data_IF_860731397353
#
_entry.id   IF_860731397353
#
_cell.length_a   1.000
_cell.length_b   1.000
_cell.length_c   1.000
_cell.angle_alpha   90.00
_cell.angle_beta   90.00
_cell.angle_gamma   90.00
#
_symmetry.space_group_name_H-M   'P 1'
#
loop_
_entity.id
_entity.type
_entity.pdbx_description
1 polymer ?
#
# COMPACT_ATOMS: atom_id res chain seq x y z
N UNK A 1 3.89 -4.00 0.30
CA UNK A 1 5.44 -3.35 -0.23
C UNK A 1 5.75 -4.01 -1.44
N UNK A 2 6.79 -3.57 -1.80
CA UNK A 2 6.85 -4.68 -3.18
C UNK A 2 8.31 -4.71 -3.58
N UNK A 3 9.30 -5.29 -3.34
CA UNK A 3 10.49 -5.40 -4.21
C UNK A 3 10.45 -6.04 -5.91
N UNK A 4 11.34 -5.47 -6.70
CA UNK A 4 10.59 -5.46 -8.05
C UNK A 4 11.86 -5.91 -8.87
N UNK A 5 11.80 -6.92 -10.22
CA UNK A 5 13.30 -6.89 -10.64
C UNK A 5 13.95 -5.46 -11.59
N UNK A 6 15.14 -5.50 -11.36
CA UNK A 6 15.56 -4.61 -11.91
C UNK A 6 15.32 -4.06 -13.38
N UNK A 7 15.08 -3.02 -13.52
CA UNK A 7 14.50 -2.52 -15.11
C UNK A 7 13.26 -3.07 -14.86
N UNK A 8 12.09 -3.17 -14.15
CA UNK A 8 10.40 -3.59 -14.48
C UNK A 8 10.05 -2.47 -13.28
N UNK A 9 10.55 -1.80 -12.61
CA UNK A 9 9.54 -0.79 -11.85
C UNK A 9 9.10 0.28 -12.55
N UNK A 10 8.93 0.70 -13.37
CA UNK A 10 8.15 1.18 -14.26
C UNK A 10 6.86 0.71 -15.11
N UNK A 11 6.97 -0.50 -15.33
CA UNK A 11 6.04 -1.42 -15.99
C UNK A 11 5.25 -1.98 -15.21
N UNK A 12 5.95 -2.67 -13.23
CA UNK A 12 5.32 -2.89 -12.32
C UNK A 12 4.02 -2.27 -11.91
N UNK A 13 4.71 -0.73 -11.74
CA UNK A 13 3.84 0.25 -11.37
C UNK A 13 2.50 0.16 -12.23
N UNK A 14 2.85 0.37 -13.73
CA UNK A 14 1.48 0.64 -14.08
C UNK A 14 0.36 -0.73 -14.25
N UNK A 15 1.21 -1.99 -14.04
CA UNK A 15 0.41 -3.40 -13.70
C UNK A 15 -0.18 -3.24 -12.64
N UNK A 16 0.26 -2.65 -11.76
CA UNK A 16 -0.15 -2.61 -10.48
C UNK A 16 -1.53 -1.52 -10.49
N UNK A 17 -1.46 -0.42 -11.31
CA UNK A 17 -2.49 0.64 -11.05
C UNK A 17 -3.85 -0.20 -11.95
N UNK A 18 -3.66 -1.10 -12.80
CA UNK A 18 -4.66 -1.90 -13.19
C UNK A 18 -5.06 -2.75 -12.47
N UNK A 19 -4.85 -3.44 -11.43
CA UNK A 19 -5.36 -4.41 -10.00
C UNK A 19 -6.72 -3.36 -9.06
N UNK A 20 -7.88 -3.91 -9.61
CA UNK A 20 -8.70 -3.87 -8.68
C UNK A 20 -8.61 -3.39 -7.14
N UNK A 21 -8.86 -2.17 -6.68
CA UNK A 21 -8.21 -1.93 -5.34
C UNK A 21 -7.64 -1.13 -4.81
N UNK A 22 -6.33 -1.65 -5.88
CA UNK A 22 -5.57 -0.35 -5.95
C UNK A 22 -4.94 1.06 -6.35
N UNK A 23 -5.59 2.32 -5.21
CA UNK A 23 -5.50 3.63 -5.75
C UNK A 23 -4.43 4.33 -5.80
N UNK A 24 -3.26 4.14 -5.27
CA UNK A 24 -2.17 4.40 -5.64
C UNK A 24 -0.78 3.54 -5.68
N UNK A 25 0.16 3.96 -6.44
CA UNK A 25 1.29 3.44 -6.87
C UNK A 25 2.74 4.14 -6.37
N UNK A 26 3.25 4.16 -5.24
CA UNK A 26 4.67 5.08 -5.46
C UNK A 26 5.94 4.87 -4.86
N UNK A 27 7.01 4.39 -6.08
CA UNK A 27 8.43 4.64 -5.54
C UNK A 27 9.38 5.14 -4.48
N UNK A 28 9.98 4.48 -4.19
CA UNK A 28 10.26 4.37 -2.72
C UNK A 28 11.67 4.53 -2.73
N UNK A 29 12.60 4.90 -2.24
CA UNK A 29 14.28 4.51 -2.12
C UNK A 29 13.96 3.62 -0.82
N UNK A 30 14.67 3.15 -0.57
CA UNK A 30 15.23 1.86 0.61
C UNK A 30 14.96 0.71 0.24
N UNK A 31 14.94 0.11 1.42
CA UNK A 31 14.68 -1.88 1.25
C UNK A 31 13.61 -2.12 0.36
N UNK A 32 12.44 -1.61 0.10
CA UNK A 32 11.53 -1.33 -1.29
C UNK A 32 11.67 -0.46 -2.52
N UNK A 33 10.88 -1.15 -3.38
CA UNK A 33 11.26 -0.41 -4.77
C UNK A 33 9.47 0.65 -5.12
N UNK A 34 8.64 -0.45 -4.27
CA UNK A 34 7.40 0.20 -4.87
C UNK A 34 6.56 0.22 -3.62
N UNK A 35 5.96 0.97 -3.27
CA UNK A 35 4.19 0.84 -1.94
C UNK A 35 2.82 1.05 -3.20
N UNK A 36 2.12 0.03 -2.66
CA UNK A 36 0.98 0.27 -3.60
C UNK A 36 -0.19 0.15 -2.36
N UNK A 37 -0.95 1.08 -2.53
CA UNK A 37 -1.92 1.48 -1.37
C UNK A 37 -2.75 0.70 -1.83
N UNK A 38 -3.96 -0.31 -0.97
CA UNK A 38 -4.79 -0.99 -1.49
C UNK A 38 -5.96 -0.56 -0.76
N UNK A 39 -7.13 -0.12 -1.23
CA UNK A 39 -8.02 -0.19 -0.39
C UNK A 39 -9.24 -0.52 -0.96
N UNK A 40 -10.12 -1.65 -0.22
CA UNK A 40 -10.96 -2.46 -0.06
C UNK A 40 -12.30 -1.93 1.02
N UNK A 41 -13.33 -2.55 1.19
CA UNK A 41 -14.71 -2.64 2.15
C UNK A 41 -14.04 -3.31 3.12
N UNK A 42 -13.82 -4.32 2.69
CA UNK A 42 -13.57 -5.96 3.85
C UNK A 42 -12.06 -6.23 4.17
N UNK A 43 -11.69 -6.55 5.31
CA UNK A 43 -10.11 -6.82 5.02
C UNK A 43 -10.08 -8.17 4.43
N UNK A 44 -11.07 -9.14 4.19
CA UNK A 44 -10.48 -10.27 3.74
C UNK A 44 -10.29 -10.34 1.92
N UNK A 45 -11.01 -9.05 1.65
CA UNK A 45 -10.27 -8.84 0.00
C UNK A 45 -9.17 -8.55 -0.05
N UNK A 46 -8.34 -8.34 0.68
CA UNK A 46 -7.16 -8.25 0.75
C UNK A 46 -5.94 -9.24 0.37
N UNK A 47 -6.97 -10.36 0.69
CA UNK A 47 -5.96 -11.64 0.36
C UNK A 47 -5.93 -11.68 -1.38
N UNK A 48 -7.40 -11.48 -1.62
CA UNK A 48 -7.84 -11.83 -2.70
C UNK A 48 -6.70 -10.89 -3.74
N UNK A 49 -6.89 -9.79 -3.57
CA UNK A 49 -5.73 -8.86 -4.26
C UNK A 49 -4.63 -8.73 -4.28
N UNK A 50 -3.75 -9.73 -2.78
CA UNK A 50 -2.61 -10.04 -2.86
C UNK A 50 -2.03 -10.89 -3.89
N UNK A 51 -3.30 -12.48 -3.62
CA UNK A 51 -3.08 -14.07 -3.91
C UNK A 51 -3.35 -14.30 -5.50
N UNK A 52 -4.57 -13.16 -5.98
CA UNK A 52 -4.62 -13.40 -7.14
C UNK A 52 -3.96 -12.20 -8.06
N UNK A 53 -3.82 -11.73 -8.20
CA UNK A 53 -3.20 -10.02 -8.74
C UNK A 53 -1.97 -10.11 -8.37
N UNK A 54 -1.59 -10.09 -7.24
CA UNK A 54 0.07 -9.19 -7.28
C UNK A 54 1.15 -10.73 -7.79
N UNK A 55 0.98 -11.66 -7.30
CA UNK A 55 1.45 -12.87 -7.82
C UNK A 55 1.30 -13.24 -9.21
N UNK A 56 0.41 -12.71 -10.35
CA UNK A 56 0.66 -12.59 -11.56
C UNK A 56 1.52 -11.71 -12.33
N UNK A 57 1.85 -10.91 -11.71
CA UNK A 57 2.85 -9.63 -12.14
C UNK A 57 4.45 -10.07 -11.87
N UNK A 58 4.74 -10.40 -13.44
CA UNK A 58 6.56 -10.96 -13.60
C UNK A 58 7.18 -9.97 -12.59
N UNK A 59 6.88 -9.12 -12.83
CA UNK A 59 7.88 -8.08 -12.08
C UNK A 59 8.55 -8.25 -10.46
N UNK A 60 7.31 -8.32 -9.62
CA UNK A 60 7.23 -8.86 -8.54
C UNK A 60 8.38 -9.86 -7.77
N UNK A 61 9.41 -9.50 -7.38
CA UNK A 61 10.31 -10.91 -6.61
C UNK A 61 9.84 -10.81 -5.34
N UNK A 62 9.06 -9.74 -4.32
CA UNK A 62 9.13 -10.28 -2.93
C UNK A 62 7.73 -9.50 -2.95
N UNK A 63 6.70 -9.21 -2.15
CA UNK A 63 6.11 -8.48 -1.50
C UNK A 63 5.92 -8.95 -0.07
N UNK A 64 5.55 -7.71 0.90
CA UNK A 64 5.18 -7.54 2.21
C UNK A 64 3.56 -6.86 2.45
N UNK A 65 2.67 -7.60 2.62
CA UNK A 65 1.19 -6.89 3.34
C UNK A 65 1.16 -6.22 4.44
N UNK A 66 0.82 -5.07 4.93
CA UNK A 66 0.13 -4.47 5.81
C UNK A 66 -1.33 -3.86 5.66
N UNK A 67 -1.85 -4.58 6.61
CA UNK A 67 -2.95 -4.08 6.85
C UNK A 67 -3.19 -2.53 8.25
N UNK A 68 -3.73 -1.65 7.71
CA UNK A 68 -3.86 -0.48 9.08
C UNK A 68 -5.31 -1.32 9.54
N UNK A 69 -4.83 -1.09 10.89
CA UNK A 69 -5.92 -1.28 11.51
C UNK A 69 -6.71 0.20 11.65
N UNK A 70 -5.99 1.13 11.89
CA UNK A 70 -6.52 2.47 12.32
C UNK A 70 -5.93 3.24 11.40
N UNK A 71 -6.09 4.41 10.75
CA UNK A 71 -5.91 5.44 10.25
C UNK A 71 -6.04 6.83 11.42
N UNK A 72 -4.85 7.13 11.58
CA UNK A 72 -4.73 8.89 11.94
C UNK A 72 -4.92 9.58 11.43
N UNK A 73 -5.24 10.31 11.02
CA UNK A 73 -5.98 11.39 9.91
C UNK A 73 -5.48 13.02 10.68
N UNK A 74 -4.58 13.87 9.84
CA UNK A 74 -4.59 15.32 10.48
C UNK A 74 -5.67 16.02 11.39
N UNK A 75 -6.63 15.41 10.68
CA UNK A 75 -7.75 15.87 11.75
C UNK A 75 -8.17 15.61 12.86
N UNK A 76 -7.89 14.18 12.93
CA UNK A 76 -7.62 13.08 14.17
C UNK A 76 -6.87 13.70 15.19
N UNK A 77 -5.32 14.52 15.00
CA UNK A 77 -4.72 14.66 15.62
C UNK A 77 -4.24 16.13 16.20
N UNK A 78 -5.01 17.05 15.85
CA UNK A 78 -5.62 18.52 16.34
C UNK A 78 -6.55 18.14 17.41
N UNK A 79 -7.40 17.14 17.35
CA UNK A 79 -8.38 16.51 18.44
C UNK A 79 -7.65 15.97 19.50
N UNK A 80 -6.70 15.66 19.68
CA UNK A 80 -5.59 14.70 20.78
C UNK A 80 -4.59 16.18 21.45
N UNK A 81 -4.38 17.29 20.37
CA UNK A 81 -3.70 18.05 21.23
C UNK A 81 -4.16 18.64 22.14
N UNK A 82 -5.67 19.37 21.43
CA UNK A 82 -6.56 20.07 22.04
C UNK A 82 -6.95 19.86 23.41
N UNK A 83 -7.08 18.15 23.64
CA UNK A 83 -7.02 17.68 25.18
C UNK A 83 -6.41 17.66 26.24
N UNK A 84 -4.75 18.10 25.47
CA UNK A 84 -3.90 18.12 26.59
C UNK A 84 -3.79 19.42 27.00
N UNK A 85 -4.05 20.91 26.59
CA UNK A 85 -3.87 22.05 26.88
C UNK A 85 -4.84 22.63 28.50
N UNK A 86 -5.40 22.00 28.96
CA UNK A 86 -6.46 21.86 30.13
C UNK A 86 -5.65 20.35 30.99
N UNK A 87 -4.32 20.83 31.93
CA UNK A 87 -4.01 20.60 33.21
C UNK A 87 -3.35 21.22 33.77
#
# INVERSE_FOLDING_TARGET
MLNVKRGCVSSTAEELLKVKGVTEVYSVTGEFDLIAVVRVRNPEEVADVVTEHLHRIDGILKSDTHVAFRHYSEHDLEAAFSLGAEG
#
